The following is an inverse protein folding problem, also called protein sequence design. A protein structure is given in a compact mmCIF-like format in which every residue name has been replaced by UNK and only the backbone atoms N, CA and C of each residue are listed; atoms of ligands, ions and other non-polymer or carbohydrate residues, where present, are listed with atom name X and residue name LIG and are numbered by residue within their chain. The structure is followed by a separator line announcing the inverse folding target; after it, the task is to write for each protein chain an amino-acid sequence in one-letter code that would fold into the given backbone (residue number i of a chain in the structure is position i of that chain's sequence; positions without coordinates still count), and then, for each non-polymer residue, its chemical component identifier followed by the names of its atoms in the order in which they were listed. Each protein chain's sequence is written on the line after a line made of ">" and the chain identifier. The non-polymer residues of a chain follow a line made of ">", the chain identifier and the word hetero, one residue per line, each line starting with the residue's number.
data_IF_072420170331
#
_entry.id   IF_072420170331
#
_cell.length_a   1.000
_cell.length_b   1.000
_cell.length_c   1.000
_cell.angle_alpha   90.00
_cell.angle_beta   90.00
_cell.angle_gamma   90.00
#
_symmetry.space_group_name_H-M   'P 1'
#
loop_
_entity.id
_entity.type
_entity.pdbx_description
1 polymer ?
#
# COMPACT_ATOMS: atom_id res chain seq x y z
N UNK A 1 -24.55 61.11 40.03
CA UNK A 1 -24.83 59.00 39.87
C UNK A 1 -23.98 59.27 38.73
N UNK A 2 -22.91 59.45 38.48
CA UNK A 2 -22.01 57.80 38.72
C UNK A 2 -22.36 56.89 37.49
N UNK A 3 -21.39 56.39 36.75
CA UNK A 3 -19.51 56.28 36.55
C UNK A 3 -19.68 56.05 35.27
N UNK A 4 -17.91 56.85 35.73
CA UNK A 4 -17.34 56.06 34.76
C UNK A 4 -16.52 54.77 34.60
N UNK A 5 -16.71 53.45 33.44
CA UNK A 5 -15.29 52.92 33.68
C UNK A 5 -14.24 52.89 32.16
N UNK A 6 -13.07 53.35 32.37
CA UNK A 6 -11.84 53.42 31.84
C UNK A 6 -11.67 52.14 31.89
N UNK A 7 -10.47 51.22 30.89
CA UNK A 7 -10.44 49.69 31.00
C UNK A 7 -9.41 50.01 31.83
N UNK A 8 -8.75 49.07 32.53
CA UNK A 8 -6.97 48.46 32.17
C UNK A 8 -7.08 47.21 33.21
N UNK A 9 -6.78 46.12 32.80
CA UNK A 9 -5.71 44.89 33.09
C UNK A 9 -6.33 44.66 34.80
N UNK A 10 -6.17 42.97 34.61
CA UNK A 10 -4.90 42.39 35.61
C UNK A 10 -5.32 40.77 35.23
N UNK A 11 -4.27 40.07 35.06
CA UNK A 11 -3.34 38.96 34.48
C UNK A 11 -4.30 37.92 35.70
N UNK A 12 -4.41 36.45 35.77
CA UNK A 12 -3.95 35.08 35.39
C UNK A 12 -4.44 34.29 34.29
N UNK A 13 -2.90 34.21 33.68
CA UNK A 13 -2.21 33.07 34.11
C UNK A 13 -2.67 31.84 33.97
N UNK A 14 -1.84 31.04 32.70
CA UNK A 14 -2.19 29.63 32.49
C UNK A 14 -2.75 28.63 33.01
N UNK A 15 -3.56 28.26 32.11
CA UNK A 15 -3.28 26.54 31.35
C UNK A 15 -3.57 26.25 29.80
N UNK A 16 -2.55 26.99 28.95
CA UNK A 16 -2.39 26.22 27.74
C UNK A 16 -2.09 24.64 27.84
N UNK A 17 -2.79 23.79 27.95
CA UNK A 17 -2.36 22.04 27.76
C UNK A 17 -1.69 22.63 26.48
N UNK A 18 -0.37 22.72 26.61
CA UNK A 18 0.41 21.94 25.12
C UNK A 18 -0.20 19.92 24.91
N UNK A 19 -1.05 19.76 24.02
CA UNK A 19 -1.42 18.70 23.81
C UNK A 19 0.03 18.41 23.02
N UNK A 20 1.02 17.71 23.80
CA UNK A 20 2.17 17.16 23.17
C UNK A 20 1.47 15.62 22.65
N UNK A 21 2.07 15.64 21.37
CA UNK A 21 1.53 14.73 20.47
C UNK A 21 1.84 13.28 21.24
N UNK A 22 0.81 12.75 21.24
CA UNK A 22 0.86 11.55 21.92
C UNK A 22 1.44 10.23 20.76
N UNK A 23 2.45 10.25 21.29
CA UNK A 23 3.15 9.31 20.15
C UNK A 23 2.29 8.10 19.84
N UNK A 24 1.68 8.08 19.00
CA UNK A 24 1.21 6.93 18.39
C UNK A 24 1.67 5.75 18.27
N UNK A 25 2.34 5.37 19.37
CA UNK A 25 2.97 3.95 19.43
C UNK A 25 2.33 2.90 18.49
N UNK A 26 2.97 2.25 17.45
CA UNK A 26 2.61 1.39 15.96
C UNK A 26 1.96 0.17 17.70
N UNK A 27 0.80 -0.51 16.63
CA UNK A 27 0.45 -1.82 17.79
C UNK A 27 1.41 -2.92 17.70
N UNK A 28 1.97 -2.95 19.02
CA UNK A 28 2.85 -4.26 18.91
C UNK A 28 2.25 -5.50 20.01
N UNK A 29 2.13 -6.74 19.16
CA UNK A 29 1.76 -7.65 20.22
C UNK A 29 2.42 -7.77 21.65
N UNK A 30 1.76 -8.09 22.90
CA UNK A 30 1.77 -7.85 24.14
C UNK A 30 2.63 -8.99 24.41
N UNK A 31 3.07 -9.83 23.48
CA UNK A 31 4.77 -10.54 23.34
C UNK A 31 5.29 -11.33 21.95
N UNK A 32 6.24 -11.69 21.87
CA UNK A 32 6.34 -12.55 20.32
C UNK A 32 5.41 -13.50 19.80
N UNK A 33 5.47 -13.85 18.67
CA UNK A 33 4.83 -14.71 18.41
C UNK A 33 5.14 -16.03 18.40
N UNK A 34 4.13 -16.60 19.22
CA UNK A 34 4.55 -18.60 19.25
C UNK A 34 5.03 -19.09 18.24
N UNK A 35 6.27 -20.25 18.61
CA UNK A 35 6.85 -21.17 17.39
C UNK A 35 5.65 -21.57 17.69
N UNK A 36 5.64 -22.08 15.83
CA UNK A 36 4.50 -22.02 15.30
C UNK A 36 4.44 -24.02 15.37
N UNK A 37 3.37 -24.55 15.55
CA UNK A 37 2.99 -26.30 15.52
C UNK A 37 3.74 -26.54 13.76
N UNK A 38 3.97 -27.43 13.07
CA UNK A 38 4.45 -27.95 11.91
C UNK A 38 2.84 -27.71 11.25
N UNK A 39 3.27 -27.36 10.14
CA UNK A 39 2.23 -27.01 8.81
C UNK A 39 2.81 -26.58 7.57
N UNK A 40 2.53 -26.71 6.65
CA UNK A 40 2.98 -26.64 5.38
C UNK A 40 3.57 -24.64 4.89
N UNK A 41 2.55 -24.45 4.89
CA UNK A 41 2.58 -22.40 4.45
C UNK A 41 2.29 -21.57 4.79
N UNK A 42 1.69 -21.42 5.81
CA UNK A 42 1.29 -20.96 7.05
C UNK A 42 2.45 -19.63 7.68
N UNK A 43 2.27 -18.61 7.92
CA UNK A 43 3.45 -17.77 8.47
C UNK A 43 4.27 -18.06 8.08
N UNK A 44 4.84 -18.13 6.92
CA UNK A 44 6.26 -18.10 6.04
C UNK A 44 6.45 -16.80 5.44
N UNK A 45 6.06 -16.23 5.43
CA UNK A 45 5.53 -14.36 4.48
C UNK A 45 5.59 -15.02 3.22
N UNK A 46 4.99 -15.94 2.47
CA UNK A 46 4.91 -16.04 1.23
C UNK A 46 3.55 -17.02 0.92
N UNK A 47 2.94 -16.97 -0.23
CA UNK A 47 1.36 -17.14 -0.71
C UNK A 47 1.54 -17.23 -2.16
N UNK A 48 1.37 -18.51 -2.12
CA UNK A 48 0.73 -18.72 -4.10
C UNK A 48 -0.69 -17.93 -3.77
N UNK A 49 -0.70 -17.38 -5.33
CA UNK A 49 -2.52 -16.94 -5.92
C UNK A 49 -2.81 -17.33 -7.00
N UNK A 50 -1.99 -18.84 -7.72
CA UNK A 50 -2.25 -19.75 -8.85
C UNK A 50 -1.00 -19.38 -9.70
N UNK A 51 -1.21 -18.59 -10.55
CA UNK A 51 0.06 -18.65 -11.62
C UNK A 51 1.77 -17.47 -11.14
N UNK A 52 1.00 -17.05 -9.75
CA UNK A 52 2.16 -15.77 -9.53
C UNK A 52 2.06 -16.30 -7.86
N UNK A 53 3.58 -16.12 -6.96
CA UNK A 53 3.77 -16.32 -5.68
C UNK A 53 3.70 -15.13 -5.77
N UNK A 54 3.51 -14.54 -3.97
CA UNK A 54 3.63 -13.35 -3.68
C UNK A 54 4.67 -13.69 -2.46
N UNK A 55 5.25 -12.13 -2.44
CA UNK A 55 6.31 -12.39 -0.84
C UNK A 55 5.57 -10.80 0.00
N UNK A 56 5.48 -10.86 0.83
CA UNK A 56 5.43 -9.54 2.05
C UNK A 56 6.65 -8.78 2.15
N UNK A 57 6.93 -7.59 1.45
CA UNK A 57 8.40 -6.70 1.97
C UNK A 57 7.68 -5.56 2.60
N UNK A 58 8.61 -5.26 3.98
CA UNK A 58 8.11 -4.51 4.86
C UNK A 58 9.24 -3.49 4.94
N UNK A 59 10.41 -3.57 4.26
CA UNK A 59 11.75 -3.19 4.52
C UNK A 59 11.57 -2.32 3.28
N UNK A 60 11.96 -0.70 3.18
CA UNK A 60 11.89 0.28 2.82
C UNK A 60 12.92 1.31 2.52
N UNK A 61 13.31 1.76 1.66
CA UNK A 61 14.01 3.02 1.18
C UNK A 61 13.37 4.36 0.86
N UNK A 62 12.96 5.46 1.93
CA UNK A 62 12.51 6.78 1.09
C UNK A 62 13.24 7.39 0.30
N UNK A 63 12.30 7.70 -0.66
CA UNK A 63 12.70 8.15 -2.15
C UNK A 63 12.24 9.76 -2.00
N UNK A 64 11.23 10.16 -1.29
CA UNK A 64 10.70 11.48 -1.29
C UNK A 64 9.96 12.16 -0.08
N UNK A 65 9.92 13.08 0.19
CA UNK A 65 8.60 13.31 1.34
C UNK A 65 8.08 14.95 1.10
N UNK A 66 6.74 15.12 0.72
CA UNK A 66 6.25 16.29 0.55
C UNK A 66 5.87 16.77 2.05
N UNK A 67 6.18 17.68 2.41
CA UNK A 67 6.24 18.52 3.93
C UNK A 67 5.06 19.75 3.57
N UNK A 68 4.02 20.34 4.40
CA UNK A 68 3.92 21.42 4.37
C UNK A 68 4.16 22.66 4.76
N UNK A 69 4.83 23.69 4.12
CA UNK A 69 5.52 24.57 4.41
C UNK A 69 5.25 25.46 6.06
N UNK A 70 4.22 25.39 6.27
CA UNK A 70 3.72 26.06 7.29
C UNK A 70 2.83 25.24 8.27
N UNK A 71 3.79 25.61 9.91
CA UNK A 71 3.69 24.01 10.57
C UNK A 71 2.19 23.36 11.33
N UNK A 72 2.45 22.39 11.31
CA UNK A 72 1.23 21.46 11.95
C UNK A 72 0.85 20.66 11.12
N UNK A 73 0.43 20.97 9.66
CA UNK A 73 -0.14 19.58 9.08
C UNK A 73 0.31 18.43 8.07
N UNK A 74 -0.03 17.80 8.09
CA UNK A 74 0.26 16.14 7.44
C UNK A 74 0.83 16.20 6.31
N UNK A 75 2.11 15.69 6.17
CA UNK A 75 2.81 15.17 4.82
C UNK A 75 2.85 14.32 4.35
N UNK A 76 3.32 13.81 3.41
CA UNK A 76 3.51 12.20 2.89
C UNK A 76 4.29 11.89 2.66
N UNK A 77 4.94 10.68 2.84
CA UNK A 77 6.53 10.12 2.86
C UNK A 77 6.29 9.00 1.36
N UNK A 78 7.34 8.52 0.31
CA UNK A 78 7.34 7.52 -0.96
C UNK A 78 8.41 6.95 -0.42
N UNK A 79 8.08 5.38 -0.55
CA UNK A 79 9.07 4.44 -0.65
C UNK A 79 9.15 3.57 -1.49
N UNK A 80 10.79 2.70 -1.53
CA UNK A 80 9.97 2.34 -2.41
C UNK A 80 10.99 0.98 -1.69
N UNK A 81 10.43 -0.55 -1.96
CA UNK A 81 10.56 -1.94 -1.72
C UNK A 81 12.14 -2.73 -1.90
N UNK A 82 13.22 -2.47 -0.65
CA UNK A 82 14.39 -2.87 -0.76
C UNK A 82 14.32 -4.37 -0.68
N UNK A 83 15.93 -5.30 -0.50
CA UNK A 83 15.54 -6.34 -0.19
C UNK A 83 14.46 -7.35 -0.91
N UNK A 84 14.29 -7.38 -2.08
CA UNK A 84 12.96 -8.22 -2.51
C UNK A 84 14.10 -9.49 -3.61
N UNK A 85 13.89 -10.27 -2.51
CA UNK A 85 14.09 -11.40 -3.29
C UNK A 85 14.19 -12.03 -4.39
N UNK A 86 15.52 -12.58 -5.16
CA UNK A 86 15.86 -13.01 -6.34
C UNK A 86 14.54 -13.62 -7.32
N UNK A 87 14.39 -13.27 -8.48
CA UNK A 87 13.24 -13.83 -9.12
C UNK A 87 11.82 -12.71 -8.69
N UNK A 88 11.88 -12.07 -7.76
CA UNK A 88 10.50 -11.20 -7.34
C UNK A 88 10.94 -10.26 -7.89
N UNK A 89 9.34 -9.52 -8.68
CA UNK A 89 9.32 -8.08 -9.17
C UNK A 89 8.60 -7.14 -8.09
N UNK A 90 8.81 -5.78 -8.35
CA UNK A 90 8.14 -4.83 -7.25
C UNK A 90 6.93 -4.81 -8.54
N UNK A 91 5.90 -4.27 -7.81
CA UNK A 91 4.72 -3.74 -7.97
C UNK A 91 4.26 -2.27 -8.27
N UNK A 92 4.95 -1.76 -7.65
CA UNK A 92 5.25 -0.75 -7.13
C UNK A 92 5.35 0.39 -6.11
N UNK A 93 5.36 1.28 -5.55
CA UNK A 93 5.90 2.12 -4.52
C UNK A 93 5.07 1.57 -3.05
N UNK A 94 5.51 2.56 -2.22
CA UNK A 94 4.26 2.40 -1.00
C UNK A 94 4.87 3.97 -0.32
N UNK A 95 3.82 4.53 0.16
CA UNK A 95 3.64 5.88 1.07
C UNK A 95 2.52 5.86 2.20
N UNK A 96 3.00 6.88 3.43
CA UNK A 96 2.08 7.13 4.03
C UNK A 96 2.36 8.38 5.22
N UNK A 97 1.49 9.03 5.68
CA UNK A 97 1.60 10.26 6.21
C UNK A 97 2.97 10.49 6.92
N UNK A 98 3.88 11.67 6.89
CA UNK A 98 4.75 11.92 8.09
C UNK A 98 4.81 11.55 9.21
N UNK A 99 3.25 11.57 9.64
CA UNK A 99 3.49 12.06 11.63
C UNK A 99 3.07 10.42 11.67
N UNK A 100 3.02 9.10 11.20
CA UNK A 100 2.92 7.73 11.64
C UNK A 100 4.19 7.04 11.47
N UNK A 101 4.93 6.41 12.09
CA UNK A 101 6.09 5.35 12.65
C UNK A 101 5.57 4.21 11.26
N UNK A 102 7.03 4.30 10.04
CA UNK A 102 6.90 2.99 8.90
C UNK A 102 6.21 1.92 9.63
N UNK A 103 4.97 1.23 8.82
CA UNK A 103 4.33 0.33 9.30
C UNK A 103 3.30 -0.27 8.30
N UNK A 104 3.53 -0.15 7.34
CA UNK A 104 3.32 -0.80 5.96
C UNK A 104 3.69 -2.17 5.71
N UNK A 105 3.23 -2.27 4.21
CA UNK A 105 4.09 -3.47 3.30
C UNK A 105 3.55 -3.53 1.92
N UNK A 106 4.33 -3.69 1.05
CA UNK A 106 4.33 -4.30 -0.16
C UNK A 106 4.23 -5.50 -0.69
N UNK A 107 3.30 -5.74 -1.24
CA UNK A 107 3.45 -7.06 -1.78
C UNK A 107 4.57 -7.83 -3.25
N UNK A 108 5.43 -8.47 -3.72
CA UNK A 108 6.19 -8.24 -4.50
C UNK A 108 6.04 -9.54 -5.38
N UNK A 109 5.65 -10.08 -6.65
CA UNK A 109 5.54 -11.31 -7.08
C UNK A 109 6.65 -11.70 -8.08
N UNK A 110 6.45 -13.07 -7.81
CA UNK A 110 6.76 -13.79 -8.91
C UNK A 110 6.35 -14.71 -9.86
N UNK A 111 6.53 -14.97 -10.80
CA UNK A 111 5.76 -15.81 -11.92
C UNK A 111 6.30 -17.18 -11.39
N UNK A 112 5.10 -18.79 -11.72
CA UNK A 112 5.61 -19.59 -11.20
C UNK A 112 4.93 -20.15 -12.81
N UNK A 113 6.28 -21.09 -12.88
CA UNK A 113 5.48 -21.71 -14.66
C UNK A 113 4.94 -23.38 -13.70
N UNK A 114 3.77 -23.17 -14.10
CA UNK A 114 2.84 -24.24 -13.78
C UNK A 114 3.22 -25.37 -15.03
N UNK A 115 4.31 -26.17 -15.21
CA UNK A 115 4.45 -27.44 -15.76
C UNK A 115 2.99 -28.10 -15.48
N UNK A 116 1.89 -27.96 -16.91
CA UNK A 116 0.89 -28.72 -17.61
C UNK A 116 1.15 -30.53 -16.54
N UNK A 117 0.73 -30.64 -16.09
CA UNK A 117 1.05 -31.64 -15.94
C UNK A 117 -0.06 -32.99 -16.63
N UNK A 118 0.17 -33.47 -18.06
CA UNK A 118 -0.48 -33.66 -19.05
C UNK A 118 -1.52 -34.85 -18.85
N UNK A 119 -2.54 -34.88 -18.37
CA UNK A 119 -3.12 -35.57 -18.00
C UNK A 119 -5.28 -35.15 -17.92
N UNK A 120 -5.51 -34.19 -17.86
CA UNK A 120 -7.09 -33.88 -17.26
C UNK A 120 -7.05 -32.18 -17.86
N UNK A 121 -8.25 -32.78 -19.02
CA UNK A 121 -8.72 -31.77 -19.86
C UNK A 121 -9.85 -31.40 -19.86
N UNK A 122 -9.70 -30.23 -18.57
CA UNK A 122 -11.00 -28.83 -18.60
C UNK A 122 -10.38 -27.68 -17.88
N UNK A 123 -11.03 -27.09 -18.93
CA UNK A 123 -10.78 -25.68 -18.86
C UNK A 123 -9.19 -25.08 -19.08
N UNK A 124 -9.64 -24.80 -20.69
CA UNK A 124 -7.56 -23.92 -21.15
C UNK A 124 -8.50 -22.93 -21.34
N UNK A 125 -8.02 -22.25 -20.40
CA UNK A 125 -7.43 -20.67 -20.80
C UNK A 125 -5.90 -20.88 -20.40
N UNK A 126 -4.81 -21.59 -21.00
CA UNK A 126 -3.58 -21.62 -20.86
C UNK A 126 -3.12 -19.88 -21.83
N UNK A 127 -3.32 -18.60 -21.09
CA UNK A 127 -2.74 -17.75 -22.37
C UNK A 127 -1.75 -17.75 -22.19
N UNK A 128 -1.26 -17.82 -23.33
CA UNK A 128 0.27 -18.36 -24.11
C UNK A 128 1.34 -17.12 -22.99
N UNK A 129 0.53 -15.70 -22.81
CA UNK A 129 1.09 -14.96 -22.29
C UNK A 129 1.71 -15.47 -20.77
N UNK A 130 3.17 -14.38 -20.51
CA UNK A 130 3.49 -14.47 -19.15
C UNK A 130 2.43 -13.48 -18.39
N UNK A 131 2.90 -14.50 -17.02
CA UNK A 131 1.77 -14.03 -15.98
C UNK A 131 2.61 -12.34 -15.10
N UNK A 132 3.38 -12.26 -15.94
CA UNK A 132 3.95 -11.23 -15.54
C UNK A 132 4.86 -10.15 -16.01
N UNK A 133 4.65 -8.67 -16.61
CA UNK A 133 5.54 -8.26 -17.89
C UNK A 133 5.91 -7.18 -17.49
N UNK A 134 6.87 -6.16 -18.11
CA UNK A 134 7.36 -4.95 -18.20
C UNK A 134 6.38 -4.09 -18.66
N UNK A 135 5.95 -2.73 -17.60
CA UNK A 135 5.18 -1.43 -18.44
C UNK A 135 6.23 -1.07 -19.78
N UNK A 136 4.86 -0.31 -20.69
CA UNK A 136 5.59 0.09 -22.22
C UNK A 136 6.71 1.27 -21.75
N UNK A 137 5.66 2.35 -20.82
CA UNK A 137 6.54 3.17 -20.95
C UNK A 137 6.01 3.59 -18.92
N UNK A 138 5.66 4.97 -18.66
CA UNK A 138 5.27 5.58 -17.63
C UNK A 138 4.80 7.04 -18.20
N UNK A 139 3.36 7.19 -17.97
CA UNK A 139 2.95 8.60 -17.52
C UNK A 139 3.01 9.55 -16.37
N UNK A 140 3.41 10.74 -16.32
CA UNK A 140 3.82 10.98 -15.39
C UNK A 140 2.50 11.58 -14.64
N UNK A 141 2.01 11.69 -13.48
CA UNK A 141 0.97 12.06 -13.19
C UNK A 141 0.80 13.29 -12.22
N UNK A 142 1.99 13.26 -11.19
CA UNK A 142 2.34 14.44 -10.60
C UNK A 142 3.55 14.60 -10.61
N UNK A 143 4.08 15.94 -10.02
CA UNK A 143 5.70 16.11 -9.83
C UNK A 143 5.51 17.36 -9.07
N UNK A 144 6.42 17.59 -8.09
CA UNK A 144 6.86 18.56 -7.08
C UNK A 144 7.13 19.85 -8.21
N UNK A 145 6.95 21.20 -7.44
CA UNK A 145 8.16 22.31 -8.45
C UNK A 145 9.00 22.51 -7.41
N UNK A 146 10.10 22.39 -8.16
CA UNK A 146 11.61 22.32 -7.43
C UNK A 146 12.09 23.70 -6.57
N UNK A 147 10.77 24.63 -6.71
CA UNK A 147 11.36 25.80 -5.92
C UNK A 147 11.62 25.79 -3.97
N UNK A 148 9.81 24.88 -3.96
CA UNK A 148 10.19 24.85 -2.27
C UNK A 148 10.20 23.76 -1.78
N UNK A 149 9.06 22.57 -2.35
CA UNK A 149 8.74 21.28 -1.81
C UNK A 149 9.67 19.89 -2.00
N UNK A 150 10.82 19.90 -2.63
CA UNK A 150 11.96 19.27 -3.14
C UNK A 150 11.71 18.42 -4.55
N UNK A 151 12.42 17.80 -5.00
CA UNK A 151 11.83 17.61 -6.48
C UNK A 151 11.23 15.86 -6.19
N UNK A 152 9.99 15.85 -6.49
CA UNK A 152 9.69 14.47 -6.61
C UNK A 152 8.46 14.04 -7.82
N UNK A 153 8.53 12.99 -8.27
CA UNK A 153 7.62 12.87 -9.66
C UNK A 153 7.09 11.56 -9.33
N UNK A 154 5.69 11.44 -9.26
CA UNK A 154 4.55 10.43 -9.17
C UNK A 154 4.45 9.84 -10.68
N UNK A 155 4.76 8.81 -11.32
CA UNK A 155 4.31 7.70 -12.45
C UNK A 155 3.53 6.62 -12.18
N UNK A 156 2.42 6.70 -13.14
CA UNK A 156 2.26 5.32 -13.26
C UNK A 156 2.33 4.86 -14.83
N UNK A 157 2.99 3.07 -14.23
CA UNK A 157 2.96 2.34 -14.96
C UNK A 157 1.91 2.18 -16.24
N UNK A 158 2.35 2.39 -17.81
CA UNK A 158 1.80 1.90 -18.39
C UNK A 158 1.44 0.60 -19.30
N UNK A 159 0.19 -0.20 -19.04
CA UNK A 159 0.45 -1.47 -18.75
C UNK A 159 0.03 -2.00 -20.35
N UNK A 160 0.58 -3.12 -21.09
CA UNK A 160 0.45 -3.66 -22.01
C UNK A 160 -1.13 -4.12 -22.48
N UNK A 161 -1.40 -4.38 -23.90
CA UNK A 161 -2.47 -4.67 -23.89
C UNK A 161 -2.57 -6.22 -23.14
N UNK A 162 -3.90 -6.37 -22.51
CA UNK A 162 -4.11 -7.76 -21.66
C UNK A 162 -3.80 -7.65 -20.34
N UNK A 163 -2.70 -6.36 -19.61
CA UNK A 163 -2.70 -6.12 -17.99
C UNK A 163 -2.75 -5.18 -17.96
N UNK A 164 -2.23 -5.28 -16.61
CA UNK A 164 -3.07 -3.95 -15.48
C UNK A 164 -1.65 -3.17 -14.28
N UNK A 165 -1.48 -2.43 -14.43
CA UNK A 165 -0.60 -1.77 -13.37
C UNK A 165 -1.21 -1.92 -11.73
N UNK A 166 0.11 -2.27 -10.81
CA UNK A 166 -1.02 -2.72 -9.35
C UNK A 166 -0.55 -1.41 -8.61
N UNK A 167 0.33 -0.57 -9.07
CA UNK A 167 0.33 0.95 -7.76
C UNK A 167 1.39 1.67 -8.98
N UNK A 168 1.45 2.90 -8.40
CA UNK A 168 2.41 3.79 -9.06
C UNK A 168 3.89 3.82 -8.59
N UNK A 169 4.87 4.52 -8.94
CA UNK A 169 6.46 4.60 -9.09
C UNK A 169 6.74 5.94 -8.53
N UNK A 170 7.96 6.18 -7.85
CA UNK A 170 8.09 7.67 -7.54
C UNK A 170 9.50 7.53 -7.38
N UNK A 171 9.87 9.18 -8.03
CA UNK A 171 11.35 9.29 -8.53
C UNK A 171 11.44 10.50 -8.18
N UNK A 172 13.09 10.60 -7.50
CA UNK A 172 13.28 12.34 -6.88
C UNK A 172 13.96 13.26 -8.76
N UNK A 173 14.79 12.27 -9.73
CA UNK A 173 14.94 12.48 -10.98
C UNK A 173 13.78 12.87 -12.32
N UNK A 174 13.59 13.89 -13.01
CA UNK A 174 12.36 14.52 -14.27
C UNK A 174 12.65 12.92 -15.08
N UNK A 175 13.62 12.01 -15.12
CA UNK A 175 13.45 11.29 -16.37
C UNK A 175 13.20 10.10 -15.84
N UNK A 176 12.18 9.27 -17.42
CA UNK A 176 11.45 8.23 -17.16
C UNK A 176 12.19 7.08 -16.11
N UNK A 177 11.53 6.70 -15.30
CA UNK A 177 11.83 5.23 -14.67
C UNK A 177 11.89 4.55 -15.71
N UNK A 178 13.08 3.35 -15.12
CA UNK A 178 13.33 2.04 -15.71
C UNK A 178 12.33 1.02 -15.80
N UNK A 179 12.00 0.60 -16.82
CA UNK A 179 10.76 -0.18 -17.65
C UNK A 179 11.48 -1.49 -16.19
N UNK A 180 12.21 -1.59 -15.85
CA UNK A 180 12.46 -2.94 -15.18
C UNK A 180 12.30 -2.82 -13.77
N UNK A 181 11.53 -1.42 -13.39
CA UNK A 181 11.40 -0.54 -11.82
C UNK A 181 10.52 -1.61 -11.58
N UNK A 182 9.28 -1.86 -12.30
CA UNK A 182 8.28 -2.62 -11.70
C UNK A 182 7.76 -3.86 -12.65
N UNK A 183 6.66 -4.54 -12.29
CA UNK A 183 5.86 -5.26 -13.14
C UNK A 183 3.81 -4.56 -13.49
N UNK A 184 3.63 -5.49 -14.12
CA UNK A 184 2.29 -5.29 -14.68
C UNK A 184 1.88 -6.30 -14.55
N UNK A 185 0.62 -7.04 -14.29
CA UNK A 185 0.17 -8.20 -14.05
C UNK A 185 -1.33 -8.70 -15.11
N UNK A 186 -0.93 -9.76 -15.71
CA UNK A 186 -1.94 -10.33 -16.32
C UNK A 186 -3.90 -9.91 -16.04
N UNK A 187 -4.73 -9.94 -17.06
CA UNK A 187 -5.55 -9.25 -16.05
C UNK A 187 -6.55 -10.07 -15.58
N UNK A 188 -6.33 -11.23 -15.99
CA UNK A 188 -7.32 -12.56 -15.23
C UNK A 188 -6.47 -12.85 -13.69
N UNK A 189 -5.60 -12.97 -13.58
CA UNK A 189 -4.72 -12.85 -12.62
C UNK A 189 -5.27 -11.53 -11.74
N UNK A 190 -5.95 -10.36 -12.09
CA UNK A 190 -6.40 -9.13 -11.33
C UNK A 190 -7.62 -9.25 -11.23
N UNK A 191 -8.21 -8.34 -9.70
CA UNK A 191 -9.73 -8.19 -9.46
C UNK A 191 -9.39 -6.68 -9.50
N UNK A 192 -10.36 -6.04 -9.37
CA UNK A 192 -11.07 -4.76 -9.07
C UNK A 192 -10.57 -4.52 -8.15
N UNK A 193 -9.92 -2.48 -7.94
CA UNK A 193 -9.34 -1.88 -6.86
C UNK A 193 -10.46 -0.89 -6.58
N UNK A 194 -10.66 -0.49 -5.69
CA UNK A 194 -11.21 0.57 -5.49
C UNK A 194 -10.27 1.91 -4.14
N UNK A 195 -10.39 3.01 -4.57
CA UNK A 195 -9.52 3.96 -3.23
C UNK A 195 -10.43 3.82 -2.11
N UNK A 196 -9.93 3.59 -1.00
CA UNK A 196 -10.15 3.59 -0.08
C UNK A 196 -10.20 5.09 0.90
N UNK A 197 -9.46 5.20 1.66
CA UNK A 197 -9.04 6.07 2.86
C UNK A 197 -7.96 6.91 2.16
N UNK A 198 -8.08 8.13 2.45
CA UNK A 198 -7.27 8.98 2.07
C UNK A 198 -6.14 9.25 2.97
N UNK A 199 -4.94 9.12 2.06
CA UNK A 199 -3.79 9.10 2.72
C UNK A 199 -3.01 10.81 2.89
N UNK A 200 -2.91 11.29 2.09
CA UNK A 200 -3.00 13.03 1.34
C UNK A 200 -3.91 13.45 0.88
N UNK A 201 -4.11 14.40 1.01
CA UNK A 201 -4.98 15.57 0.35
C UNK A 201 -4.07 16.96 0.28
N UNK A 202 -3.51 17.30 -1.34
CA UNK A 202 -3.10 18.86 -1.23
C UNK A 202 -4.38 19.31 -1.98
N UNK A 203 -4.78 20.21 -1.30
CA UNK A 203 -5.92 20.85 -2.08
C UNK A 203 -5.99 22.32 -1.64
N UNK A 204 -5.59 23.09 -2.68
CA UNK A 204 -5.17 24.34 -2.51
C UNK A 204 -5.97 25.16 -3.49
N UNK A 205 -7.76 25.56 -3.11
CA UNK A 205 -8.40 26.22 -3.88
C UNK A 205 -7.88 27.61 -5.12
N UNK A 206 -6.51 27.53 -5.19
CA UNK A 206 -6.36 28.37 -6.28
C UNK A 206 -4.81 27.72 -7.01
N UNK A 207 -4.77 26.87 -6.95
CA UNK A 207 -3.47 25.99 -7.94
C UNK A 207 -3.72 25.00 -8.50
N UNK A 208 -2.56 24.47 -9.57
CA UNK A 208 -2.25 23.80 -10.57
C UNK A 208 -1.92 22.19 -10.37
N UNK A 209 -1.46 22.67 -8.99
CA UNK A 209 -0.72 21.65 -8.32
C UNK A 209 -1.60 21.11 -7.24
N UNK A 210 -2.49 20.70 -7.06
CA UNK A 210 -3.51 20.07 -6.37
C UNK A 210 -3.35 18.34 -6.65
N UNK A 211 -2.97 17.40 -5.57
CA UNK A 211 -3.48 16.12 -6.12
C UNK A 211 -3.72 15.39 -4.85
N UNK A 212 -4.46 14.32 -4.56
CA UNK A 212 -4.98 13.14 -3.44
C UNK A 212 -4.24 12.10 -3.98
N UNK A 213 -3.89 11.52 -2.75
CA UNK A 213 -3.38 9.98 -2.22
C UNK A 213 -4.09 9.41 -1.60
N UNK A 214 -4.42 8.31 -1.71
CA UNK A 214 -5.50 7.45 -1.42
C UNK A 214 -4.69 5.86 -1.01
N UNK A 215 -4.99 4.88 0.27
CA UNK A 215 -4.78 3.51 -0.02
C UNK A 215 -5.71 2.77 -0.95
N UNK A 216 -5.28 1.17 -1.73
CA UNK A 216 -6.00 0.68 -2.57
C UNK A 216 -6.44 -0.40 -1.51
N UNK A 217 -7.81 -0.81 -1.65
CA UNK A 217 -8.46 -1.87 -1.82
C UNK A 217 -9.25 -2.98 -2.58
N UNK A 218 -9.37 -4.15 -2.39
CA UNK A 218 -10.55 -4.53 -3.50
C UNK A 218 -12.13 -3.95 -3.36
N UNK A 219 -12.58 -4.07 -4.37
CA UNK A 219 -13.94 -3.60 -4.46
C UNK A 219 -14.83 -4.55 -4.07
N UNK A 220 -14.79 -5.84 -4.64
CA UNK A 220 -15.71 -6.75 -3.97
C UNK A 220 -14.90 -7.56 -2.58
N UNK A 221 -15.46 -7.72 -1.58
CA UNK A 221 -14.95 -7.77 -0.04
C UNK A 221 -15.98 -8.75 0.80
N UNK A 222 -15.41 -9.69 1.16
CA UNK A 222 -16.54 -10.94 1.75
C UNK A 222 -15.23 -12.37 1.83
N UNK A 223 -16.42 -13.50 2.55
CA UNK A 223 -15.20 -14.79 2.65
C UNK A 223 -14.92 -15.38 1.38
N UNK A 224 -15.86 -15.20 0.49
CA UNK A 224 -16.00 -15.74 -1.16
C UNK A 224 -15.10 -14.86 -1.97
N UNK A 225 -14.86 -13.82 -1.63
CA UNK A 225 -14.19 -12.64 -2.41
C UNK A 225 -12.75 -13.17 -2.54
N UNK A 226 -11.92 -13.01 -3.80
CA UNK A 226 -10.59 -13.43 -4.53
C UNK A 226 -9.38 -12.00 -4.41
N UNK A 227 -9.62 -10.85 -4.39
CA UNK A 227 -9.17 -9.64 -4.16
C UNK A 227 -7.71 -9.62 -3.11
N UNK A 228 -6.66 -9.36 -3.63
CA UNK A 228 -5.47 -9.29 -2.57
C UNK A 228 -5.06 -7.86 -2.50
N UNK A 229 -5.24 -7.03 -1.76
CA UNK A 229 -3.97 -5.58 -1.81
C UNK A 229 -2.85 -5.73 -1.97
N UNK A 230 -2.29 -5.17 -2.90
CA UNK A 230 -0.61 -4.84 -3.38
C UNK A 230 -0.49 -4.31 -2.28
N UNK A 231 -0.81 -3.22 -1.34
CA UNK A 231 -0.49 -2.35 -0.29
C UNK A 231 0.14 -1.36 -0.85
N UNK A 232 0.34 -0.74 -2.14
CA UNK A 232 0.66 0.32 -2.91
C UNK A 232 -0.61 1.36 -3.04
N UNK A 233 -0.45 2.41 -3.52
CA UNK A 233 -1.65 3.83 -3.37
C UNK A 233 -1.63 4.23 -4.66
N UNK A 234 -3.02 4.96 -4.21
CA UNK A 234 -3.55 5.85 -5.65
C UNK A 234 -3.37 7.09 -5.81
N UNK A 235 -2.48 7.66 -6.92
CA UNK A 235 -2.65 9.42 -6.88
C UNK A 235 -3.51 9.70 -8.46
N UNK A 236 -4.41 10.55 -7.48
CA UNK A 236 -5.29 11.66 -9.13
C UNK A 236 -4.46 13.08 -8.54
N UNK A 237 -5.06 13.42 -9.97
CA UNK A 237 -4.51 15.27 -10.13
C UNK A 237 -6.39 15.96 -9.63
N UNK A 238 -7.58 15.47 -10.37
CA UNK A 238 -8.52 15.68 -10.06
C UNK A 238 -9.91 14.26 -9.57
N UNK A 239 -10.91 15.16 -9.03
CA UNK A 239 -11.89 14.51 -8.51
C UNK A 239 -13.04 14.34 -9.90
N UNK A 240 -12.84 13.76 -10.64
CA UNK A 240 -13.69 13.17 -11.62
C UNK A 240 -14.16 12.16 -11.26
N UNK A 241 -15.75 11.52 -10.75
CA UNK A 241 -16.01 10.31 -10.34
C UNK A 241 -16.48 9.38 -10.95
N UNK A 242 -15.70 9.93 -12.20
CA UNK A 242 -15.96 8.97 -13.55
C UNK A 242 -14.15 8.19 -14.26
N UNK A 243 -12.93 8.58 -13.53
CA UNK A 243 -12.05 7.95 -13.91
C UNK A 243 -12.16 5.87 -13.46
N UNK A 244 -12.60 5.34 -14.07
CA UNK A 244 -12.01 4.10 -13.40
C UNK A 244 -10.55 3.70 -12.89
N UNK A 245 -10.33 3.52 -11.68
CA UNK A 245 -8.68 3.13 -11.17
C UNK A 245 -8.04 2.24 -12.42
N UNK A 246 -6.94 3.16 -12.56
CA UNK A 246 -5.86 2.82 -13.81
C UNK A 246 -5.25 1.47 -13.06
N UNK A 247 -5.81 1.24 -11.98
CA UNK A 247 -4.78 0.18 -11.09
C UNK A 247 -5.77 -0.91 -11.02
N UNK A 248 -5.38 -2.34 -10.91
CA UNK A 248 -5.81 -3.49 -9.83
C UNK A 248 -5.10 -3.67 -8.88
N UNK A 249 -6.19 -4.78 -8.41
CA UNK A 249 -5.52 -5.69 -6.97
C UNK A 249 -5.57 -7.41 -7.81
N UNK A 250 -4.11 -7.57 -7.12
CA UNK A 250 -4.32 -9.31 -7.24
C UNK A 250 -5.45 -10.32 -7.05
N UNK A 251 -5.54 -11.20 -7.77
CA UNK A 251 -6.92 -12.31 -7.57
C UNK A 251 -6.20 -13.27 -7.09
N UNK A 252 -6.59 -14.10 -5.89
CA UNK A 252 -6.08 -15.07 -5.53
C UNK A 252 -7.22 -15.91 -6.49
N UNK A 253 -6.35 -17.35 -6.82
CA UNK A 253 -6.69 -18.15 -8.04
C UNK A 253 -6.50 -19.72 -6.99
N UNK A 254 -5.57 -19.74 -5.71
CA UNK A 254 -5.46 -20.92 -5.14
C UNK A 254 -6.20 -21.23 -4.50
N UNK A 255 -6.63 -22.19 -4.44
CA UNK A 255 -7.58 -23.15 -4.18
C UNK A 255 -7.05 -24.18 -2.73
N UNK A 256 -5.55 -24.20 -2.60
CA UNK A 256 -5.34 -25.35 -1.59
C UNK A 256 -5.06 -24.97 -0.29
N UNK A 257 -5.60 -23.37 0.17
CA UNK A 257 -5.29 -23.13 1.54
C UNK A 257 -4.00 -23.42 2.17
N UNK A 258 -2.77 -23.12 1.39
CA UNK A 258 -1.62 -23.69 2.02
C UNK A 258 -1.28 -22.63 2.77
N UNK A 259 -1.45 -21.55 2.21
CA UNK A 259 -1.00 -20.21 3.47
C UNK A 259 -2.32 -20.32 4.51
N UNK A 260 -2.85 -20.69 4.73
CA UNK A 260 -4.29 -20.51 5.87
C UNK A 260 -3.38 -21.38 7.18
N UNK A 261 -3.21 -20.52 8.09
CA UNK A 261 -3.44 -21.82 9.87
C UNK A 261 -3.89 -22.64 9.78
N UNK A 262 -3.20 -24.20 10.13
CA UNK A 262 -4.30 -25.66 10.62
C UNK A 262 -4.61 -25.26 11.90
N UNK A 263 -5.32 -26.28 12.43
CA UNK A 263 -6.14 -26.17 13.66
C UNK A 263 -5.29 -26.19 14.38
N UNK A 264 -4.03 -26.57 14.58
CA UNK A 264 -3.22 -26.79 15.79
C UNK A 264 -2.28 -25.16 15.79
N UNK A 265 -2.52 -25.14 14.89
CA UNK A 265 -1.76 -23.24 14.88
C UNK A 265 -2.49 -22.18 15.14
N UNK A 266 -3.61 -22.52 15.00
CA UNK A 266 -5.00 -21.46 15.47
C UNK A 266 -5.12 -21.99 16.84
N UNK A 267 -4.70 -23.23 17.36
CA UNK A 267 -5.10 -23.39 19.32
C UNK A 267 -3.69 -22.59 19.61
N UNK A 268 -2.67 -23.05 19.03
CA UNK A 268 -1.34 -22.43 19.32
C UNK A 268 -1.51 -20.51 19.98
N UNK A 269 -1.99 -20.11 19.00
CA UNK A 269 -2.73 -18.80 19.30
C UNK A 269 -3.02 -18.10 20.12
N UNK A 270 -4.50 -18.92 20.22
CA UNK A 270 -5.68 -18.95 21.16
C UNK A 270 -4.76 -19.21 22.70
N UNK A 271 -4.24 -20.15 22.48
CA UNK A 271 -3.32 -20.44 24.21
C UNK A 271 -1.61 -19.53 24.28
N UNK A 272 -1.95 -19.10 23.81
CA UNK A 272 -0.69 -17.74 23.47
C UNK A 272 -1.28 -16.01 23.99
N UNK A 273 -1.96 -15.49 23.28
CA UNK A 273 -2.78 -14.98 23.10
C UNK A 273 -4.29 -14.55 24.09
N UNK A 274 -4.87 -15.50 23.71
CA UNK A 274 -6.29 -15.55 23.87
C UNK A 274 -6.54 -15.39 25.77
N UNK A 275 -7.61 -14.28 25.63
CA UNK A 275 -8.04 -14.62 27.35
C UNK A 275 -7.78 -15.73 28.14
N UNK A 276 -7.39 -15.43 29.14
CA UNK A 276 -7.50 -16.58 30.77
C UNK A 276 -8.07 -16.09 31.62
N UNK A 277 -9.24 -16.76 32.05
CA UNK A 277 -10.14 -16.47 32.95
C UNK A 277 -9.74 -17.23 33.80
N UNK A 278 -9.04 -16.62 35.02
CA UNK A 278 -9.28 -17.21 36.73
C UNK A 278 -10.36 -17.06 37.78
N UNK A 279 -10.86 -18.47 37.78
CA UNK A 279 -11.78 -18.47 38.80
C UNK A 279 -11.23 -18.77 40.22
#
# INVERSE_FOLDING_TARGET
>A
MLERCECFGSCDYDKLYEDFPVEKKPFSLPSPLPQWPPGQGFATGKMCLGEIEVVKITKFSEIWSYVKLWGKEKGVSFYKPVEIPDGYFCLGHYCQQNDVLLRGYVLVAKAISTTKHCGDQIRGSTSDSPPLTKPLNYSLVWSADSRNDGQGFIWLPNAPVGYKSMGFVVTIESDEPDLEEVRCVRVDLTESCEAGDVIFDKNTFLSKDDFQIWNTRPSERGMFSKGVPVGTFFCSRNQSSEDELNIACLKNLDASFHAMPNLDQVHALFKHYGPSIFH
#
